data_IF_560113407529
#
_entry.id   IF_560113407529
#
_cell.length_a   1.000
_cell.length_b   1.000
_cell.length_c   1.000
_cell.angle_alpha   90.00
_cell.angle_beta   90.00
_cell.angle_gamma   90.00
#
_symmetry.space_group_name_H-M   'P 1'
#
loop_
_entity.id
_entity.type
_entity.pdbx_description
1 polymer ?
#
# COMPACT_ATOMS: atom_id res chain seq x y z
N UNK A 1 -22.62 13.39 -15.79
CA UNK A 1 -23.40 12.81 -14.49
C UNK A 1 -22.29 13.94 -13.58
N UNK A 2 -22.68 14.08 -12.43
CA UNK A 2 -21.95 14.78 -11.23
C UNK A 2 -20.89 13.52 -10.66
N UNK A 3 -19.77 13.58 -10.54
CA UNK A 3 -18.80 12.92 -10.05
C UNK A 3 -18.80 12.95 -8.83
N UNK A 4 -19.29 11.84 -7.73
CA UNK A 4 -19.40 11.43 -6.46
C UNK A 4 -18.25 12.19 -5.71
N UNK A 5 -18.13 13.14 -5.34
CA UNK A 5 -17.17 13.48 -4.44
C UNK A 5 -16.63 12.72 -3.22
N UNK A 6 -15.91 12.21 -3.48
CA UNK A 6 -15.14 11.14 -2.10
C UNK A 6 -14.13 12.00 -1.16
N UNK A 7 -14.63 11.81 0.53
CA UNK A 7 -14.14 12.54 1.50
C UNK A 7 -12.38 12.09 1.33
N UNK A 8 -12.24 11.04 0.88
CA UNK A 8 -10.93 10.61 1.04
C UNK A 8 -10.25 11.44 -0.45
N UNK A 9 -10.82 11.23 -1.92
CA UNK A 9 -10.41 11.79 -2.84
C UNK A 9 -9.93 13.57 -2.56
N UNK A 10 -11.47 13.60 -2.21
CA UNK A 10 -11.09 15.32 -2.03
C UNK A 10 -10.12 15.84 -0.62
N UNK A 11 -9.60 15.19 -0.12
CA UNK A 11 -8.86 15.43 0.99
C UNK A 11 -7.17 14.86 0.40
N UNK A 12 -6.65 14.18 -0.52
CA UNK A 12 -5.90 13.85 -1.04
C UNK A 12 -5.25 15.04 -1.40
N UNK A 13 -6.86 15.20 -2.76
CA UNK A 13 -6.34 16.78 -3.54
C UNK A 13 -6.55 17.80 -2.57
N UNK A 14 -6.08 18.19 -1.53
CA UNK A 14 -6.47 19.29 -0.51
C UNK A 14 -7.56 20.10 -0.54
N UNK A 15 -8.60 19.84 -0.91
CA UNK A 15 -9.70 20.60 -1.20
C UNK A 15 -10.35 20.27 0.63
N UNK A 16 -11.25 21.18 0.48
CA UNK A 16 -11.79 21.30 1.40
C UNK A 16 -13.35 20.49 2.21
N UNK A 17 -12.95 19.83 3.33
CA UNK A 17 -13.73 18.84 3.38
C UNK A 17 -14.48 19.12 5.03
N UNK A 18 -15.54 18.24 5.31
CA UNK A 18 -16.30 18.59 6.20
C UNK A 18 -15.32 17.73 7.50
N UNK A 19 -14.93 16.69 7.35
CA UNK A 19 -13.78 16.19 8.37
C UNK A 19 -13.07 14.93 7.93
N UNK A 20 -11.86 15.05 8.80
CA UNK A 20 -10.77 14.53 8.48
C UNK A 20 -11.22 12.91 7.80
N UNK A 21 -10.78 11.73 6.36
CA UNK A 21 -11.09 10.90 5.96
C UNK A 21 -10.71 10.00 7.01
N UNK A 22 -10.87 8.95 7.18
CA UNK A 22 -9.99 7.66 8.05
C UNK A 22 -10.31 6.28 7.20
N UNK A 23 -9.39 5.69 6.84
CA UNK A 23 -9.13 4.64 6.48
C UNK A 23 -7.55 3.63 7.22
N UNK A 24 -7.67 2.45 7.72
CA UNK A 24 -6.94 1.82 8.29
C UNK A 24 -5.81 0.85 7.93
N UNK A 25 -4.95 1.28 7.31
CA UNK A 25 -3.98 -0.05 6.70
C UNK A 25 -3.74 -1.24 7.24
N UNK A 26 -4.22 -2.30 6.30
CA UNK A 26 -4.55 -3.86 6.95
C UNK A 26 -5.92 -4.04 7.51
N UNK A 27 -7.02 -2.94 6.87
CA UNK A 27 -8.27 -3.23 7.89
C UNK A 27 -8.98 -4.52 7.18
N UNK A 28 -8.54 -5.15 6.17
CA UNK A 28 -9.09 -6.29 5.80
C UNK A 28 -7.75 -7.74 6.14
N UNK A 29 -7.81 -8.35 6.99
CA UNK A 29 -6.83 -9.01 7.88
C UNK A 29 -7.05 -9.49 9.16
N UNK A 30 -5.89 -10.52 9.54
CA UNK A 30 -6.07 -11.50 10.84
C UNK A 30 -6.32 -11.31 12.25
N UNK A 31 -6.67 -10.10 12.29
CA UNK A 31 -7.34 -9.55 13.06
C UNK A 31 -8.75 -9.77 13.42
N UNK A 32 -9.68 -9.65 12.22
CA UNK A 32 -10.83 -9.83 11.97
C UNK A 32 -11.29 -11.38 12.22
N UNK A 33 -12.31 -12.03 13.07
CA UNK A 33 -12.53 -13.50 12.97
C UNK A 33 -12.97 -13.87 11.74
N UNK A 34 -13.92 -12.73 11.01
CA UNK A 34 -14.74 -12.91 10.13
C UNK A 34 -13.32 -13.15 8.22
N UNK A 35 -12.63 -12.90 8.60
CA UNK A 35 -11.17 -12.63 7.37
C UNK A 35 -11.15 -13.68 7.95
N UNK A 36 -10.51 -14.73 9.02
CA UNK A 36 -9.63 -15.89 9.12
C UNK A 36 -10.36 -17.34 9.23
N UNK A 37 -11.66 -17.08 9.08
CA UNK A 37 -12.87 -18.00 8.27
C UNK A 37 -12.61 -18.09 7.37
N UNK A 38 -13.02 -16.77 6.28
CA UNK A 38 -12.75 -16.76 5.12
C UNK A 38 -11.66 -17.39 4.21
N UNK A 39 -10.33 -16.98 4.97
CA UNK A 39 -9.29 -17.35 4.15
C UNK A 39 -8.98 -19.29 4.53
N UNK A 40 -9.65 -19.67 5.94
CA UNK A 40 -9.90 -21.12 6.33
C UNK A 40 -10.13 -21.69 5.09
N UNK A 41 -11.64 -21.60 4.76
CA UNK A 41 -12.32 -21.88 4.00
C UNK A 41 -11.96 -21.70 2.30
N UNK A 42 -11.15 -21.10 2.09
CA UNK A 42 -10.41 -20.92 0.59
C UNK A 42 -9.26 -22.06 0.70
N UNK A 43 -8.74 -22.27 1.62
CA UNK A 43 -7.80 -23.25 2.11
C UNK A 43 -6.41 -22.78 2.15
N UNK A 44 -5.83 -21.09 2.13
CA UNK A 44 -4.92 -20.30 2.42
C UNK A 44 -4.70 -19.15 1.59
N UNK A 45 -3.85 -18.04 2.29
CA UNK A 45 -3.65 -17.19 1.51
C UNK A 45 -3.80 -16.89 -0.08
N UNK A 46 -3.29 -17.76 -0.27
CA UNK A 46 -2.41 -17.65 -2.00
C UNK A 46 -4.11 -17.88 -2.95
N UNK A 47 -4.91 -18.84 -2.18
CA UNK A 47 -6.14 -19.51 -3.06
C UNK A 47 -7.37 -18.36 -2.87
N UNK A 48 -7.09 -17.38 -1.33
CA UNK A 48 -7.98 -16.83 -1.09
C UNK A 48 -7.76 -15.36 -1.97
N UNK A 49 -6.90 -15.05 -2.06
CA UNK A 49 -6.47 -13.83 -3.02
C UNK A 49 -6.99 -13.68 -4.59
N UNK A 50 -6.50 -15.27 -4.98
CA UNK A 50 -6.65 -15.84 -6.15
C UNK A 50 -8.06 -15.90 -6.87
N UNK A 51 -8.95 -15.79 -5.88
CA UNK A 51 -10.48 -15.87 -5.83
C UNK A 51 -10.81 -14.88 -5.89
N UNK A 52 -11.64 -14.45 -6.91
CA UNK A 52 -11.81 -12.80 -7.35
C UNK A 52 -13.41 -12.59 -6.22
N UNK A 53 -14.47 -13.35 -5.61
CA UNK A 53 -15.51 -13.51 -4.61
C UNK A 53 -14.92 -13.29 -3.85
N UNK A 54 -14.08 -14.46 -3.16
CA UNK A 54 -13.66 -14.69 -1.66
C UNK A 54 -12.46 -13.00 -1.52
N UNK A 55 -11.67 -12.29 -2.26
CA UNK A 55 -11.07 -11.79 -1.92
C UNK A 55 -11.98 -10.60 -2.34
N UNK A 56 -12.93 -10.06 -2.91
CA UNK A 56 -14.09 -9.40 -2.68
C UNK A 56 -15.06 -8.77 -1.45
N UNK A 57 -15.02 -10.58 -0.59
CA UNK A 57 -15.66 -10.56 0.32
C UNK A 57 -14.59 -9.98 1.62
N UNK A 58 -13.32 -10.43 1.55
CA UNK A 58 -12.74 -9.72 2.31
C UNK A 58 -12.39 -8.14 2.54
N UNK A 59 -12.21 -7.80 1.27
CA UNK A 59 -12.56 -6.58 0.88
C UNK A 59 -13.80 -5.98 1.88
N UNK A 60 -14.40 -5.99 1.51
CA UNK A 60 -16.06 -5.94 1.91
C UNK A 60 -16.17 -5.94 3.68
N UNK A 61 -15.32 -6.68 4.51
CA UNK A 61 -15.41 -7.36 5.57
C UNK A 61 -15.64 -5.88 6.74
N UNK A 62 -14.26 -4.64 6.42
CA UNK A 62 -14.29 -3.97 7.25
C UNK A 62 -14.96 -2.85 7.05
N UNK A 63 -15.45 -2.91 6.07
CA UNK A 63 -16.55 -1.87 5.32
C UNK A 63 -18.14 -2.16 6.03
N UNK A 64 -18.36 -3.24 6.60
CA UNK A 64 -19.58 -3.50 7.09
C UNK A 64 -19.51 -3.20 8.62
N UNK A 65 -18.48 -3.70 9.02
CA UNK A 65 -17.90 -3.31 11.11
C UNK A 65 -17.26 -2.02 10.73
N UNK A 66 -17.11 -1.33 10.00
CA UNK A 66 -16.78 0.14 10.65
C UNK A 66 -17.26 1.55 9.51
N UNK A 67 -17.31 2.68 9.67
CA UNK A 67 -17.22 3.51 8.78
C UNK A 67 -16.23 4.28 8.77
N UNK A 68 -15.23 3.14 7.52
CA UNK A 68 -14.37 3.70 7.05
C UNK A 68 -14.84 4.48 5.66
N UNK A 69 -13.71 5.19 5.19
CA UNK A 69 -13.83 6.59 4.27
C UNK A 69 -13.23 5.81 2.64
N UNK A 70 -12.71 4.57 2.97
CA UNK A 70 -12.21 4.03 1.30
C UNK A 70 -12.40 2.16 1.45
N UNK A 71 -12.37 1.65 0.47
CA UNK A 71 -12.31 0.51 0.72
C UNK A 71 -10.35 0.39 0.10
N UNK A 72 -9.99 -0.43 0.52
CA UNK A 72 -8.58 -0.83 0.06
C UNK A 72 -8.47 -2.39 -1.00
N UNK A 73 -8.02 -2.73 -1.39
CA UNK A 73 -8.28 -3.56 -2.47
C UNK A 73 -7.58 -4.47 -1.49
N UNK A 74 -8.49 -5.72 -1.10
CA UNK A 74 -7.29 -7.43 -0.94
C UNK A 74 -6.51 -8.13 -1.65
N UNK A 75 -5.25 -7.60 -1.48
CA UNK A 75 -4.33 -8.45 -2.67
C UNK A 75 -3.03 -8.64 -2.32
N UNK A 76 -1.85 -9.13 -2.54
CA UNK A 76 -0.61 -8.80 -1.96
C UNK A 76 -0.01 -8.00 -2.78
N UNK A 77 1.58 -7.31 -2.56
CA UNK A 77 2.03 -6.50 -3.50
C UNK A 77 3.63 -7.13 -4.28
N UNK A 78 3.20 -8.52 -3.99
CA UNK A 78 4.15 -9.33 -4.72
C UNK A 78 3.18 -10.17 -6.44
N UNK A 79 1.80 -9.89 -5.97
CA UNK A 79 1.09 -10.61 -7.45
C UNK A 79 2.08 -10.03 -8.59
N UNK A 80 2.62 -8.94 -8.35
CA UNK A 80 2.77 -8.86 -9.56
C UNK A 80 4.25 -9.93 -10.67
N UNK A 81 4.44 -10.50 -9.34
CA UNK A 81 5.57 -11.99 -10.24
C UNK A 81 4.65 -13.05 -10.67
N UNK A 82 3.31 -12.83 -10.78
CA UNK A 82 2.91 -13.87 -11.63
C UNK A 82 2.93 -13.54 -13.23
N UNK A 83 3.13 -12.36 -13.32
CA UNK A 83 3.60 -11.74 -14.57
C UNK A 83 4.82 -12.33 -15.43
N UNK A 84 5.97 -12.89 -14.43
CA UNK A 84 7.11 -13.64 -15.07
C UNK A 84 6.97 -15.09 -14.73
N UNK A 85 6.06 -15.54 -14.25
CA UNK A 85 5.73 -17.05 -13.69
C UNK A 85 6.53 -17.76 -12.91
N UNK A 86 6.77 -16.71 -11.58
CA UNK A 86 7.88 -16.81 -10.71
C UNK A 86 7.19 -17.46 -9.72
N UNK A 87 6.32 -18.08 -9.54
CA UNK A 87 5.24 -19.34 -8.62
C UNK A 87 5.25 -18.75 -7.21
N UNK A 88 4.87 -17.59 -7.17
CA UNK A 88 4.38 -16.77 -5.74
C UNK A 88 3.40 -18.03 -4.32
N UNK A 89 4.60 -18.24 -3.51
CA UNK A 89 3.54 -18.85 -2.60
C UNK A 89 3.74 -18.78 -1.20
N UNK A 90 2.77 -18.79 -0.09
CA UNK A 90 2.99 -18.12 1.32
C UNK A 90 2.96 -19.32 1.92
N UNK A 91 3.81 -19.26 2.97
CA UNK A 91 3.81 -20.41 4.03
C UNK A 91 3.73 -19.55 5.27
N UNK A 92 2.81 -20.45 6.18
CA UNK A 92 2.29 -19.70 7.75
C UNK A 92 3.57 -19.86 8.44
N UNK A 93 3.73 -18.40 9.08
CA UNK A 93 4.87 -18.06 9.79
C UNK A 93 6.17 -17.64 9.15
N UNK A 94 6.65 -18.39 7.63
CA UNK A 94 7.42 -17.52 6.89
C UNK A 94 7.07 -16.23 6.43
N UNK A 95 6.06 -16.80 5.95
CA UNK A 95 5.75 -15.43 4.65
C UNK A 95 5.69 -15.79 3.07
N UNK A 96 6.05 -15.18 2.04
CA UNK A 96 6.11 -15.06 0.92
C UNK A 96 7.80 -16.09 0.81
N UNK A 97 7.56 -16.64 -0.66
CA UNK A 97 8.36 -17.83 -0.95
C UNK A 97 8.02 -18.00 -2.60
N UNK A 98 9.99 -17.93 -2.95
CA UNK A 98 9.85 -18.15 -4.69
C UNK A 98 10.60 -18.92 -4.51
N UNK A 99 10.43 -20.56 -5.24
CA UNK A 99 11.57 -21.86 -5.76
C UNK A 99 12.50 -21.42 -6.18
N UNK A 100 12.63 -20.06 -6.76
CA UNK A 100 13.72 -19.98 -8.10
C UNK A 100 14.02 -18.42 -8.03
N UNK A 101 14.93 -17.83 -6.98
CA UNK A 101 15.15 -16.84 -7.16
C UNK A 101 16.02 -16.04 -7.89
N UNK A 102 15.80 -14.41 -8.80
CA UNK A 102 16.63 -14.18 -9.25
C UNK A 102 17.86 -13.88 -8.67
N UNK A 103 19.16 -14.02 -9.16
CA UNK A 103 20.29 -14.42 -8.94
C UNK A 103 21.32 -13.83 -9.71
N UNK A 104 21.36 -14.48 -10.67
CA UNK A 104 22.00 -14.14 -11.81
C UNK A 104 21.66 -13.88 -13.19
N UNK A 105 22.62 -14.03 -14.04
CA UNK A 105 22.06 -13.39 -15.49
C UNK A 105 21.26 -14.64 -16.15
N UNK A 106 21.60 -15.77 -15.71
CA UNK A 106 20.50 -17.11 -16.06
C UNK A 106 19.43 -17.00 -15.68
N UNK A 107 19.19 -16.78 -14.49
CA UNK A 107 18.04 -16.87 -13.52
C UNK A 107 17.05 -16.11 -14.81
N UNK A 108 17.46 -14.91 -14.75
CA UNK A 108 16.74 -13.13 -15.32
C UNK A 108 16.37 -13.89 -17.04
N UNK A 109 17.28 -14.61 -18.27
CA UNK A 109 16.73 -15.06 -18.87
C UNK A 109 15.64 -16.38 -19.26
N UNK A 110 15.31 -17.17 -18.34
CA UNK A 110 14.96 -17.93 -18.44
C UNK A 110 13.21 -17.31 -17.75
N UNK A 111 13.09 -16.33 -17.60
CA UNK A 111 11.61 -15.55 -17.48
C UNK A 111 11.25 -14.97 -18.69
N UNK A 112 9.72 -15.10 -18.72
CA UNK A 112 9.41 -14.94 -20.13
C UNK A 112 9.72 -13.32 -21.16
N UNK A 113 9.81 -13.50 -22.12
CA UNK A 113 10.32 -12.08 -22.73
C UNK A 113 9.18 -10.89 -22.74
N UNK A 114 8.19 -11.66 -22.73
CA UNK A 114 6.84 -10.57 -22.97
C UNK A 114 6.04 -11.38 -21.67
N UNK A 115 5.92 -9.63 -21.18
CA UNK A 115 4.85 -9.90 -19.03
C UNK A 115 3.25 -9.99 -19.81
N UNK A 116 2.82 -11.10 -19.57
CA UNK A 116 1.70 -11.58 -19.76
C UNK A 116 0.31 -11.13 -18.58
N UNK A 117 0.08 -9.69 -18.72
CA UNK A 117 -0.63 -9.29 -17.46
C UNK A 117 -2.11 -9.90 -16.96
N UNK A 118 -2.48 -11.16 -18.32
CA UNK A 118 -3.52 -12.03 -17.97
C UNK A 118 -3.46 -12.80 -16.73
N UNK A 119 -2.04 -13.41 -16.55
CA UNK A 119 -2.13 -14.06 -15.05
C UNK A 119 -2.70 -13.20 -14.21
N UNK A 120 -3.01 -11.73 -13.70
CA UNK A 120 -3.50 -11.11 -13.02
C UNK A 120 -5.28 -10.79 -12.86
N UNK A 121 -5.75 -11.67 -14.41
CA UNK A 121 -7.27 -11.31 -14.47
C UNK A 121 -8.39 -11.72 -12.95
N UNK A 122 -7.77 -12.40 -12.23
CA UNK A 122 -8.11 -12.28 -11.05
C UNK A 122 -8.40 -11.30 -10.24
N UNK A 123 -6.96 -10.46 -10.15
CA UNK A 123 -7.35 -8.83 -9.72
C UNK A 123 -8.22 -8.47 -10.50
N UNK A 124 -8.36 -8.31 -11.30
CA UNK A 124 -8.92 -7.29 -12.13
C UNK A 124 -10.47 -7.70 -11.93
N UNK A 125 -10.76 -9.09 -12.07
CA UNK A 125 -12.02 -9.51 -11.67
C UNK A 125 -12.24 -9.00 -10.18
N UNK A 126 -11.57 -9.05 -9.13
CA UNK A 126 -11.94 -8.78 -7.73
C UNK A 126 -12.33 -7.40 -7.99
N UNK A 127 -11.21 -6.14 -8.60
CA UNK A 127 -11.57 -4.73 -8.60
C UNK A 127 -13.13 -4.89 -9.05
N UNK A 128 -13.64 -5.24 -10.17
CA UNK A 128 -14.62 -5.04 -10.51
C UNK A 128 -15.97 -5.93 -9.67
N UNK A 129 -15.75 -6.78 -9.06
CA UNK A 129 -16.36 -7.55 -7.84
C UNK A 129 -16.75 -6.51 -7.03
N UNK A 130 -15.81 -5.66 -6.26
CA UNK A 130 -15.93 -4.79 -5.04
C UNK A 130 -16.51 -3.66 -5.80
N UNK A 131 -15.93 -2.97 -7.00
CA UNK A 131 -17.02 -1.69 -7.35
C UNK A 131 -18.49 -2.24 -7.66
N UNK A 132 -18.58 -3.10 -8.03
CA UNK A 132 -20.32 -3.58 -8.36
C UNK A 132 -20.73 -3.37 -6.49
N UNK A 133 -19.97 -3.85 -5.36
CA UNK A 133 -20.89 -3.74 -4.05
C UNK A 133 -20.47 -2.19 -4.12
N UNK A 134 -19.43 -1.77 -3.89
CA UNK A 134 -19.71 -0.41 -3.33
C UNK A 134 -20.50 0.81 -4.28
N UNK A 135 -21.01 0.49 -5.15
CA UNK A 135 -22.01 1.16 -5.96
C UNK A 135 -21.22 2.66 -5.84
N UNK A 136 -20.32 3.00 -5.89
CA UNK A 136 -19.55 4.32 -6.18
C UNK A 136 -20.07 5.24 -4.82
N UNK A 137 -20.31 4.26 -3.35
CA UNK A 137 -20.10 5.04 -2.10
C UNK A 137 -18.97 5.43 -1.29
N UNK A 138 -18.08 4.85 -1.88
CA UNK A 138 -16.58 4.77 -1.10
C UNK A 138 -15.88 4.54 -2.28
N UNK A 139 -14.03 5.47 -2.36
CA UNK A 139 -13.59 4.90 -3.41
C UNK A 139 -12.63 3.59 -3.08
N UNK A 140 -12.43 3.02 -4.06
CA UNK A 140 -11.13 1.84 -3.81
C UNK A 140 -9.81 2.43 -4.23
N UNK A 141 -8.83 2.12 -2.93
CA UNK A 141 -7.82 2.23 -3.17
C UNK A 141 -6.86 1.00 -3.67
N UNK A 142 -6.16 1.09 -4.74
CA UNK A 142 -5.48 0.21 -5.75
C UNK A 142 -4.58 0.04 -5.03
N UNK A 143 -3.18 -0.71 -5.27
CA UNK A 143 -1.83 -0.81 -4.77
C UNK A 143 -0.89 -1.53 -5.53
N UNK A 144 0.38 -1.34 -5.55
CA UNK A 144 1.69 -2.22 -5.84
C UNK A 144 2.80 -1.91 -4.50
N UNK A 145 3.77 -3.43 -4.90
CA UNK A 145 4.73 -2.76 -4.41
C UNK A 145 5.95 -1.62 -5.00
N UNK A 146 6.49 -0.91 -4.42
CA UNK A 146 7.83 -0.43 -5.32
C UNK A 146 8.94 -1.41 -5.89
N UNK A 147 9.08 -0.70 -6.94
CA UNK A 147 9.89 -2.05 -7.96
C UNK A 147 11.17 -2.35 -7.29
N UNK A 148 11.69 -1.85 -6.16
CA UNK A 148 12.67 -2.20 -5.31
C UNK A 148 12.51 -3.39 -4.20
N UNK A 149 11.24 -2.80 -3.52
CA UNK A 149 10.66 -3.71 -2.34
C UNK A 149 10.46 -5.28 -3.10
N UNK A 150 9.67 -5.51 -4.32
CA UNK A 150 9.21 -6.38 -5.04
C UNK A 150 10.87 -7.05 -5.48
N UNK A 151 12.05 -6.51 -5.72
CA UNK A 151 12.86 -7.24 -6.15
C UNK A 151 13.74 -7.62 -4.90
N UNK A 152 13.56 -6.72 -3.62
CA UNK A 152 13.89 -7.62 -2.48
C UNK A 152 13.67 -8.87 -2.25
N UNK A 153 12.44 -9.17 -2.74
CA UNK A 153 11.70 -10.76 -2.27
C UNK A 153 12.22 -11.78 -3.35
N UNK A 154 12.32 -11.22 -4.77
CA UNK A 154 12.70 -11.96 -5.59
C UNK A 154 14.05 -12.23 -5.73
N UNK A 155 14.71 -11.58 -5.35
CA UNK A 155 16.30 -11.86 -5.27
C UNK A 155 16.78 -12.67 -4.14
N UNK A 156 16.38 -12.28 -2.75
CA UNK A 156 16.22 -13.02 -1.42
C UNK A 156 15.41 -14.73 -1.58
N UNK A 157 14.32 -14.62 -2.12
CA UNK A 157 13.36 -15.85 -2.45
C UNK A 157 12.76 -16.26 -1.62
N UNK A 158 12.80 -14.95 -0.57
CA UNK A 158 11.76 -15.33 0.88
C UNK A 158 11.93 -14.26 2.11
N UNK A 159 10.85 -13.81 2.50
CA UNK A 159 10.82 -12.88 3.55
C UNK A 159 12.34 -13.06 4.25
N UNK A 160 13.36 -12.06 4.83
CA UNK A 160 14.39 -11.95 5.61
C UNK A 160 14.75 -10.75 6.17
N UNK A 161 15.33 -10.34 6.96
CA UNK A 161 16.02 -9.16 7.63
C UNK A 161 17.65 -9.11 7.45
N UNK A 162 17.80 -10.33 6.60
CA UNK A 162 19.73 -9.68 6.66
C UNK A 162 19.80 -8.90 5.09
N UNK A 163 19.10 -9.38 4.04
CA UNK A 163 18.40 -9.02 2.57
C UNK A 163 20.21 -9.22 1.83
N UNK A 164 21.14 -10.61 2.30
CA UNK A 164 22.74 -10.71 2.31
C UNK A 164 22.73 -10.73 0.31
N UNK A 165 22.02 -11.01 -0.39
CA UNK A 165 21.68 -11.73 -1.99
C UNK A 165 21.96 -10.39 -2.46
N UNK A 166 20.21 -9.08 -1.93
CA UNK A 166 20.65 -8.08 -2.78
C UNK A 166 21.66 -7.21 -2.49
N UNK A 167 21.80 -7.01 -1.21
CA UNK A 167 22.83 -6.00 -0.49
C UNK A 167 24.22 -6.42 -1.79
N UNK A 168 24.43 -7.83 -1.99
CA UNK A 168 25.65 -9.03 -2.82
C UNK A 168 25.65 -7.58 -4.22
N UNK A 169 24.59 -7.96 -4.63
CA UNK A 169 23.73 -7.41 -5.89
C UNK A 169 24.14 -6.28 -6.06
N UNK A 170 23.50 -5.39 -5.14
CA UNK A 170 23.50 -3.83 -5.34
C UNK A 170 25.28 -3.79 -5.57
N UNK A 171 26.26 -4.45 -5.13
CA UNK A 171 27.91 -3.75 -4.47
C UNK A 171 28.67 -4.74 -5.98
N UNK A 172 28.21 -5.98 -6.09
CA UNK A 172 28.75 -6.67 -7.27
C UNK A 172 28.47 -6.85 -9.07
N UNK A 173 26.83 -6.60 -8.75
CA UNK A 173 26.75 -6.84 -10.11
C UNK A 173 25.45 -5.67 -10.14
N UNK A 174 25.44 -4.41 -9.86
CA UNK A 174 24.99 -3.25 -10.00
C UNK A 174 23.28 -3.56 -11.48
N UNK A 175 24.38 -3.54 -12.53
CA UNK A 175 23.77 -3.95 -13.85
C UNK A 175 22.51 -5.03 -14.47
N UNK A 176 23.38 -6.42 -13.78
CA UNK A 176 21.83 -7.14 -13.38
C UNK A 176 20.85 -6.39 -13.01
N UNK A 177 21.57 -5.83 -11.56
CA UNK A 177 20.05 -5.34 -10.34
C UNK A 177 19.20 -4.03 -11.19
N UNK A 178 20.12 -3.54 -11.82
CA UNK A 178 19.01 -2.28 -12.89
C UNK A 178 18.25 -3.05 -13.77
N UNK A 179 18.84 -4.30 -14.71
CA UNK A 179 17.68 -4.99 -15.72
C UNK A 179 16.41 -5.75 -14.64
N UNK A 180 16.77 -5.82 -13.57
CA UNK A 180 15.80 -6.74 -12.69
C UNK A 180 14.44 -5.73 -12.39
N UNK A 181 15.22 -4.35 -11.75
CA UNK A 181 14.14 -3.33 -11.43
C UNK A 181 13.57 -2.70 -12.79
N UNK A 182 14.12 -2.58 -14.38
CA UNK A 182 13.55 -2.35 -15.34
C UNK A 182 12.58 -3.62 -15.57
N UNK A 183 12.72 -4.44 -15.32
CA UNK A 183 11.44 -5.73 -15.92
C UNK A 183 10.43 -5.67 -14.86
N UNK A 184 10.28 -5.26 -13.50
CA UNK A 184 9.74 -5.47 -12.68
C UNK A 184 8.98 -4.16 -12.42
N UNK A 185 9.63 -2.71 -12.93
CA UNK A 185 8.70 -1.71 -13.56
C UNK A 185 8.11 -1.90 -14.80
N UNK A 186 8.23 -2.32 -15.54
CA UNK A 186 7.33 -2.29 -16.72
C UNK A 186 6.15 -3.64 -16.68
N UNK A 187 6.33 -4.51 -15.34
CA UNK A 187 5.26 -4.82 -15.31
C UNK A 187 4.43 -4.28 -14.09
N UNK A 188 5.23 -3.38 -12.79
CA UNK A 188 4.15 -2.91 -12.49
C UNK A 188 3.17 -1.52 -13.13
N UNK A 189 3.69 -1.01 -13.89
CA UNK A 189 2.94 -0.23 -15.32
C UNK A 189 1.95 -0.85 -15.60
N UNK A 190 2.15 -1.63 -16.20
CA UNK A 190 1.23 -2.08 -16.94
C UNK A 190 0.12 -3.05 -15.87
N UNK A 191 0.40 -3.30 -14.81
CA UNK A 191 -0.68 -4.12 -13.62
C UNK A 191 -1.34 -3.00 -13.10
N UNK A 192 -0.76 -1.77 -12.72
CA UNK A 192 -1.46 -0.22 -12.44
C UNK A 192 -2.51 0.37 -13.19
N UNK A 193 -1.61 0.03 -14.48
CA UNK A 193 -3.01 0.50 -15.64
C UNK A 193 -4.15 -0.18 -15.91
N UNK A 194 -4.24 -1.47 -15.75
CA UNK A 194 -4.99 -2.56 -15.78
C UNK A 194 -6.19 -2.02 -14.26
N UNK A 195 -5.60 -1.99 -12.84
CA UNK A 195 -6.15 -1.97 -12.03
C UNK A 195 -7.36 -0.32 -12.08
N UNK A 196 -6.20 0.58 -12.79
CA UNK A 196 -7.12 1.91 -12.46
C UNK A 196 -8.24 1.61 -14.25
N UNK A 197 -8.26 1.13 -15.31
CA UNK A 197 -9.25 0.76 -16.04
C UNK A 197 -10.13 -0.35 -15.54
N UNK A 198 -10.09 -1.30 -14.44
CA UNK A 198 -11.14 -1.43 -13.29
C UNK A 198 -12.01 -1.36 -12.48
N UNK A 199 -11.14 -0.23 -12.27
CA UNK A 199 -11.97 1.27 -11.95
C UNK A 199 -11.24 1.36 -9.89
N UNK A 200 -10.18 1.59 -9.83
CA UNK A 200 -9.25 1.69 -9.12
C UNK A 200 -9.77 3.60 -8.80
N UNK A 201 -9.70 3.86 -7.92
CA UNK A 201 -10.08 5.69 -7.59
C UNK A 201 -8.75 6.21 -6.85
N UNK A 202 -7.88 5.43 -6.81
CA UNK A 202 -6.24 5.82 -5.97
C UNK A 202 -5.58 4.77 -5.77
N UNK A 203 -3.76 4.85 -6.70
CA UNK A 203 -3.09 3.80 -6.44
C UNK A 203 -1.98 3.93 -5.14
N UNK A 204 -1.64 3.46 -4.41
CA UNK A 204 -0.91 3.46 -3.55
C UNK A 204 -0.03 2.73 -3.87
N UNK A 205 1.65 2.96 -3.72
CA UNK A 205 3.07 2.67 -3.80
C UNK A 205 3.63 2.25 -2.03
N UNK A 206 3.33 0.88 -2.04
CA UNK A 206 4.16 0.28 -1.01
C UNK A 206 6.03 0.49 -1.30
N UNK A 207 6.91 1.18 -0.25
CA UNK A 207 8.34 1.45 -0.62
C UNK A 207 8.55 0.69 0.88
N UNK A 208 7.98 -0.71 1.06
CA UNK A 208 8.63 -1.09 2.30
C UNK A 208 9.92 -0.93 2.82
N UNK A 209 10.87 -1.33 2.04
CA UNK A 209 12.38 -1.60 1.44
C UNK A 209 12.89 -0.34 1.17
N UNK A 210 12.63 0.64 1.19
CA UNK A 210 13.12 2.04 0.56
C UNK A 210 14.39 2.12 1.43
N UNK A 211 13.79 2.07 2.66
CA UNK A 211 14.96 2.12 3.80
C UNK A 211 16.10 1.28 4.27
N UNK A 212 16.33 0.61 2.97
CA UNK A 212 17.52 -0.28 3.24
C UNK A 212 18.76 0.07 2.27
N UNK A 213 18.00 1.77 1.44
CA UNK A 213 19.01 2.41 0.54
C UNK A 213 19.08 3.53 1.45
N UNK A 214 20.58 4.38 0.44
CA UNK A 214 21.19 5.47 1.21
C UNK A 214 21.29 6.43 0.19
N UNK A 215 21.18 7.58 0.42
CA UNK A 215 21.90 8.82 -0.82
C UNK A 215 21.60 8.22 -1.98
N UNK A 216 22.42 7.92 -3.14
CA UNK A 216 22.71 8.22 -4.64
C UNK A 216 21.94 6.36 -4.85
N UNK A 217 22.36 5.66 -4.31
CA UNK A 217 21.89 4.23 -4.28
C UNK A 217 20.49 4.48 -4.12
N UNK A 218 19.90 4.94 -3.24
CA UNK A 218 18.15 5.55 -2.83
C UNK A 218 17.56 5.82 -4.30
N UNK A 219 18.37 7.02 -5.10
CA UNK A 219 17.89 7.56 -6.32
C UNK A 219 17.90 6.59 -7.04
N UNK A 220 18.98 5.56 -7.36
CA UNK A 220 19.29 5.16 -8.66
C UNK A 220 18.41 4.15 -8.64
N UNK A 221 17.98 3.49 -7.71
CA UNK A 221 17.51 1.96 -7.49
C UNK A 221 16.34 2.00 -6.96
N UNK A 222 15.53 3.06 -6.38
CA UNK A 222 14.23 2.80 -6.15
C UNK A 222 13.83 4.47 -6.83
N UNK A 223 13.93 5.42 -6.55
CA UNK A 223 13.18 6.66 -6.70
C UNK A 223 12.82 6.68 -7.96
N UNK A 224 13.94 6.52 -9.15
CA UNK A 224 13.62 6.53 -10.44
C UNK A 224 12.63 5.68 -11.21
N UNK A 225 12.90 4.81 -10.45
CA UNK A 225 11.59 3.45 -10.87
C UNK A 225 10.67 4.00 -10.10
N UNK A 226 10.25 4.56 -9.59
CA UNK A 226 8.76 5.28 -8.98
C UNK A 226 8.52 6.25 -9.55
N UNK A 227 9.17 7.26 -10.01
CA UNK A 227 8.81 8.23 -10.74
C UNK A 227 8.55 7.72 -12.29
N UNK A 228 9.15 6.43 -12.50
CA UNK A 228 8.32 6.20 -13.57
C UNK A 228 6.74 5.35 -13.88
N UNK A 229 6.69 4.69 -12.31
CA UNK A 229 5.25 4.35 -12.31
C UNK A 229 4.25 5.54 -12.36
N UNK A 230 4.85 6.48 -11.14
CA UNK A 230 3.93 7.44 -11.18
C UNK A 230 3.51 8.46 -12.27
N UNK A 231 4.75 8.67 -12.98
CA UNK A 231 4.31 9.14 -14.64
C UNK A 231 3.77 8.52 -14.90
N UNK A 232 3.58 6.88 -15.38
CA UNK A 232 2.39 6.32 -15.72
C UNK A 232 0.98 6.56 -15.35
N UNK A 233 0.82 6.89 -13.88
CA UNK A 233 -0.19 6.65 -13.41
C UNK A 233 -0.86 8.14 -13.80
N UNK A 234 -0.31 9.56 -13.81
CA UNK A 234 -0.61 10.81 -14.30
C UNK A 234 -1.38 10.55 -15.45
N UNK A 235 -1.36 9.85 -16.09
CA UNK A 235 -1.75 10.34 -17.63
C UNK A 235 -3.25 9.52 -17.30
N UNK A 236 -3.51 8.67 -16.42
CA UNK A 236 -4.59 8.09 -16.69
C UNK A 236 -5.83 9.12 -15.22
N UNK A 237 -5.36 9.76 -14.68
CA UNK A 237 -6.08 10.99 -13.86
C UNK A 237 -6.16 10.59 -12.27
N UNK A 238 -5.52 9.47 -12.01
CA UNK A 238 -5.78 8.78 -10.78
C UNK A 238 -4.84 9.26 -9.75
N UNK A 239 -5.31 9.33 -8.46
CA UNK A 239 -4.01 10.18 -7.44
C UNK A 239 -2.73 8.80 -6.95
N UNK A 240 -1.71 9.46 -6.72
CA UNK A 240 -0.64 8.72 -6.59
C UNK A 240 -0.77 8.37 -4.43
N UNK A 241 -0.72 7.56 -3.75
CA UNK A 241 -0.29 7.75 -2.09
C UNK A 241 0.92 6.67 -2.12
N UNK A 242 1.80 7.56 -1.61
CA UNK A 242 3.23 7.13 -1.67
C UNK A 242 3.85 6.80 -0.17
N UNK A 243 3.98 5.53 0.20
CA UNK A 243 4.21 5.07 1.59
C UNK A 243 5.63 4.36 1.95
N UNK A 244 6.20 4.90 2.65
CA UNK A 244 7.71 4.49 2.77
C UNK A 244 7.50 4.19 4.36
N UNK A 245 8.43 2.98 4.83
CA UNK A 245 8.86 2.46 6.42
C UNK A 245 10.39 3.19 6.84
N UNK A 246 10.93 4.04 5.60
CA UNK A 246 12.37 4.43 5.87
C UNK A 246 12.00 6.15 6.94
N UNK A 247 13.02 6.15 7.92
CA UNK A 247 12.59 7.55 8.03
C UNK A 247 13.96 8.44 7.28
N UNK A 248 14.87 7.81 6.53
CA UNK A 248 15.16 8.63 5.60
C UNK A 248 15.15 8.86 4.07
N UNK A 249 15.70 9.61 3.74
CA UNK A 249 16.11 10.39 2.12
C UNK A 249 14.89 10.80 2.04
N UNK A 250 13.72 11.59 3.32
CA UNK A 250 12.33 12.72 2.72
C UNK A 250 12.94 13.97 2.03
N UNK A 251 14.19 14.11 2.01
CA UNK A 251 14.65 15.26 0.99
C UNK A 251 14.63 15.01 -0.62
N UNK A 252 14.65 13.29 -0.76
CA UNK A 252 14.79 12.88 -1.97
C UNK A 252 13.01 13.08 -2.36
N UNK A 253 12.35 12.92 -1.29
CA UNK A 253 10.98 12.37 -1.95
C UNK A 253 10.52 14.16 -2.05
N UNK A 254 10.97 14.94 -2.19
CA UNK A 254 10.41 16.06 -2.15
C UNK A 254 9.90 16.71 -3.68
N UNK A 255 10.88 15.96 -4.50
CA UNK A 255 11.02 15.73 -6.08
C UNK A 255 10.18 14.87 -6.86
N UNK A 256 9.23 13.35 -5.91
CA UNK A 256 7.85 13.13 -6.69
C UNK A 256 7.25 13.84 -6.80
N UNK A 257 6.49 13.04 -7.87
CA UNK A 257 5.11 13.74 -8.24
C UNK A 257 3.91 13.20 -7.82
N UNK A 258 4.02 12.87 -6.75
CA UNK A 258 2.57 12.32 -5.79
C UNK A 258 1.71 13.24 -5.05
N UNK A 259 0.32 12.75 -5.04
CA UNK A 259 -0.54 13.39 -4.27
C UNK A 259 -0.85 13.26 -2.68
N UNK A 260 -0.20 12.48 -2.44
CA UNK A 260 -0.09 11.73 -0.92
C UNK A 260 0.92 11.10 -0.26
N UNK A 261 1.21 11.69 0.67
CA UNK A 261 2.51 11.01 1.39
C UNK A 261 2.01 9.85 2.89
N UNK A 262 2.13 8.82 3.31
CA UNK A 262 2.10 8.69 4.24
C UNK A 262 3.27 8.38 5.14
N UNK A 263 2.96 8.68 6.45
CA UNK A 263 4.28 9.57 7.34
C UNK A 263 3.47 8.23 9.06
N UNK A 264 5.25 7.70 9.06
CA UNK A 264 5.59 6.82 9.95
C UNK A 264 4.92 7.56 11.96
N UNK A 265 4.73 6.92 12.37
CA UNK A 265 4.12 7.57 13.88
C UNK A 265 5.05 8.35 14.35
N UNK A 266 6.42 8.27 14.28
CA UNK A 266 7.22 8.48 15.00
C UNK A 266 7.55 10.49 14.20
N UNK A 267 6.77 10.80 13.51
CA UNK A 267 6.85 12.26 12.72
C UNK A 267 6.10 12.72 13.58
N UNK A 268 6.12 13.99 13.21
CA UNK A 268 5.29 15.00 13.78
C UNK A 268 4.37 15.40 12.00
N UNK A 269 2.87 15.16 11.98
CA UNK A 269 2.29 15.82 10.56
C UNK A 269 2.18 16.80 10.12
N UNK A 270 2.50 17.61 11.24
CA UNK A 270 1.82 19.45 10.70
C UNK A 270 3.82 19.79 9.87
N UNK A 271 5.02 19.33 10.88
CA UNK A 271 6.23 19.34 11.05
C UNK A 271 6.58 18.54 9.38
N UNK A 272 5.77 17.38 8.70
CA UNK A 272 5.90 16.73 7.70
C UNK A 272 5.49 17.70 6.51
N UNK A 273 4.12 18.28 6.81
CA UNK A 273 3.42 18.91 5.65
C UNK A 273 4.50 20.29 5.37
N UNK A 274 4.90 20.90 6.33
CA UNK A 274 5.91 21.93 6.14
C UNK A 274 7.09 21.52 5.59
N UNK A 275 7.61 20.20 5.67
CA UNK A 275 8.59 20.14 5.49
C UNK A 275 8.91 19.64 4.17
N UNK A 276 7.49 19.31 3.01
CA UNK A 276 7.03 19.09 1.85
C UNK A 276 6.75 20.45 1.30
N UNK A 277 6.44 21.62 1.86
CA UNK A 277 6.41 22.75 1.42
C UNK A 277 5.14 22.83 1.05
N UNK A 278 3.63 21.92 1.74
CA UNK A 278 2.42 21.65 1.72
C UNK A 278 2.33 21.25 0.20
N UNK A 279 3.30 20.67 -0.47
CA UNK A 279 3.62 20.05 -2.04
C UNK A 279 1.87 18.64 -2.11
N UNK A 280 2.26 17.79 -0.73
CA UNK A 280 1.60 16.73 -0.60
C UNK A 280 0.58 16.63 0.42
N UNK A 281 -0.92 15.83 0.21
CA UNK A 281 -1.40 15.62 1.38
C UNK A 281 -0.72 14.60 2.37
N UNK A 282 -1.08 14.63 3.52
CA UNK A 282 -0.30 13.59 4.83
C UNK A 282 -1.21 12.94 4.90
N UNK A 283 -0.86 10.92 4.45
CA UNK A 283 -1.82 10.45 5.49
C UNK A 283 -0.87 9.68 6.72
N UNK A 284 -1.73 9.27 7.63
CA UNK A 284 -1.18 8.85 9.00
C UNK A 284 -1.58 9.41 10.33
N UNK A 285 -0.94 9.09 11.35
CA UNK A 285 -0.27 8.42 11.77
C UNK A 285 0.04 8.08 13.16
N UNK A 286 -1.24 7.06 13.19
CA UNK A 286 -1.37 7.23 14.86
C UNK A 286 -0.50 5.79 14.79
N UNK A 287 0.30 5.40 16.27
CA UNK A 287 0.86 4.59 16.54
C UNK A 287 0.12 3.16 16.94
N UNK A 288 0.08 2.41 15.92
CA UNK A 288 -0.63 1.18 16.33
C UNK A 288 -0.90 0.52 17.22
N UNK A 289 -0.07 -0.01 18.30
CA UNK A 289 0.45 -0.12 19.97
C UNK A 289 -0.63 0.29 20.44
N UNK A 290 -1.03 1.99 20.23
CA UNK A 290 -2.04 2.45 21.13
C UNK A 290 -3.71 1.48 21.29
N UNK A 291 -3.84 0.79 20.24
CA UNK A 291 -5.10 -0.15 20.20
C UNK A 291 -5.17 -1.09 21.04
N UNK A 292 -3.91 -1.72 21.56
CA UNK A 292 -3.95 -2.73 22.84
C UNK A 292 -3.99 -1.98 23.93
N UNK A 293 -3.95 -0.60 23.98
CA UNK A 293 -4.69 0.29 25.51
C UNK A 293 -6.01 0.30 25.73
N UNK A 294 -6.59 1.00 26.72
CA UNK A 294 -7.66 1.31 26.72
C UNK A 294 -8.67 2.25 26.12
N UNK A 295 -9.29 2.39 26.16
CA UNK A 295 -10.41 3.48 25.37
C UNK A 295 -10.30 4.80 25.49
N UNK A 296 -9.52 5.02 26.79
CA UNK A 296 -9.16 6.53 27.11
C UNK A 296 -7.94 6.66 26.42
N UNK A 297 -7.05 5.68 26.63
CA UNK A 297 -5.89 6.15 25.68
C UNK A 297 -6.10 6.19 24.13
N UNK A 298 -6.65 5.41 23.72
CA UNK A 298 -7.05 5.29 22.37
C UNK A 298 -7.54 6.93 22.27
N UNK A 299 -8.33 7.28 22.77
CA UNK A 299 -9.30 8.25 22.52
C UNK A 299 -7.68 9.62 22.76
N UNK A 300 -7.51 9.92 23.80
CA UNK A 300 -6.12 10.97 23.36
C UNK A 300 -4.85 10.90 22.68
N UNK A 301 -4.71 9.55 22.23
CA UNK A 301 -4.14 9.37 20.89
C UNK A 301 -4.47 9.58 19.41
N UNK A 302 -5.63 9.44 19.11
CA UNK A 302 -6.78 10.31 18.18
C UNK A 302 -6.66 11.80 18.61
N UNK A 303 -6.89 12.34 19.47
CA UNK A 303 -6.95 13.74 19.36
C UNK A 303 -5.52 14.64 19.50
N UNK A 304 -4.78 13.82 20.21
CA UNK A 304 -3.54 13.85 19.78
C UNK A 304 -2.83 13.90 18.22
N UNK A 305 -2.82 13.14 17.40
CA UNK A 305 -2.87 13.19 16.04
C UNK A 305 -3.44 13.97 14.90
N UNK A 306 -4.54 14.64 15.53
CA UNK A 306 -5.31 15.19 14.89
C UNK A 306 -4.73 16.47 15.19
N UNK A 307 -4.15 17.08 16.65
CA UNK A 307 -3.75 18.35 16.88
C UNK A 307 -2.43 18.32 16.15
N UNK A 308 -1.88 17.35 16.04
CA UNK A 308 -0.63 17.52 14.91
C UNK A 308 -0.81 18.17 13.71
N UNK A 309 -1.99 17.73 13.57
CA UNK A 309 -2.63 18.59 11.81
C UNK A 309 -3.19 19.56 12.02
N UNK A 310 -2.12 21.04 12.28
CA UNK A 310 -3.30 22.51 12.56
C UNK A 310 -3.38 22.98 10.99
N UNK A 311 -3.74 22.28 9.93
CA UNK A 311 -4.55 22.52 8.85
C UNK A 311 -5.48 22.54 8.72
N UNK A 312 -6.37 23.06 8.11
CA UNK A 312 -8.21 22.95 7.36
C UNK A 312 -8.14 21.63 6.24
N UNK A 313 -7.28 21.69 5.40
CA UNK A 313 -6.90 20.41 4.39
C UNK A 313 -6.15 19.29 3.97
N UNK A 314 -5.64 18.30 3.58
CA UNK A 314 -5.18 17.77 3.11
C UNK A 314 -4.41 16.86 4.18
N UNK A 315 -4.87 16.27 5.49
CA UNK A 315 -5.01 15.24 6.01
C UNK A 315 -5.75 14.06 5.88
N UNK A 316 -5.29 12.55 6.05
CA UNK A 316 -6.03 11.79 5.84
C UNK A 316 -5.99 10.28 7.27
N UNK A 317 -6.45 10.80 7.59
CA UNK A 317 -5.69 9.60 9.59
C UNK A 317 -5.48 8.58 8.98
N UNK A 318 -4.87 7.70 9.33
CA UNK A 318 -4.59 6.47 9.32
C UNK A 318 -3.36 6.16 10.27
N UNK A 319 -3.44 4.66 10.46
CA UNK A 319 -2.06 4.53 11.41
C UNK A 319 -0.90 4.75 10.76
N UNK A 320 0.39 4.39 11.89
CA UNK A 320 1.82 4.76 11.47
C UNK A 320 2.32 3.34 10.58
N UNK A 321 2.04 2.56 10.93
CA UNK A 321 2.02 1.15 10.67
C UNK A 321 0.61 0.41 10.06
N UNK A 322 1.09 -0.77 9.12
CA UNK A 322 -0.36 -1.12 9.59
C UNK A 322 -0.62 -2.50 10.84
N UNK A 323 -2.08 -2.66 10.71
CA UNK A 323 -2.60 -3.14 12.26
C UNK A 323 -1.93 -4.59 12.45
N UNK A 324 -2.07 -4.97 13.70
CA UNK A 324 -1.18 -6.25 13.89
C UNK A 324 -2.49 -7.34 14.25
N UNK A 325 -2.44 -8.45 13.88
CA UNK A 325 -3.30 -9.39 14.43
C UNK A 325 -4.18 -9.75 15.68
N UNK A 326 -2.95 -9.08 16.78
CA UNK A 326 -3.08 -8.79 18.45
C UNK A 326 -4.06 -7.91 19.25
N UNK A 327 -5.03 -6.64 17.61
CA UNK A 327 -5.53 -6.13 18.14
C UNK A 327 -7.38 -6.59 18.22
N UNK A 328 -7.94 -6.07 19.20
CA UNK A 328 -9.33 -6.38 19.36
C UNK A 328 -10.23 -5.42 18.71
N UNK A 329 -11.22 -5.90 17.51
CA UNK A 329 -11.68 -5.20 16.80
C UNK A 329 -12.60 -4.34 16.70
N UNK A 330 -13.20 -4.52 18.43
CA UNK A 330 -14.11 -3.50 19.01
C UNK A 330 -12.82 -1.77 19.10
N UNK A 331 -11.71 -2.46 19.66
CA UNK A 331 -10.67 -1.10 19.63
C UNK A 331 -10.83 -0.35 18.19
N UNK A 332 -11.01 -1.13 17.31
CA UNK A 332 -10.66 -0.70 15.73
C UNK A 332 -12.23 0.50 15.39
N UNK A 333 -13.38 -0.10 16.04
CA UNK A 333 -14.36 0.22 16.05
C UNK A 333 -14.29 1.46 16.99
N UNK A 334 -14.23 1.60 18.00
CA UNK A 334 -14.08 3.07 18.87
C UNK A 334 -12.97 3.82 18.24
N UNK A 335 -11.87 3.51 17.26
CA UNK A 335 -10.84 4.70 17.36
C UNK A 335 -11.36 5.14 15.83
N UNK A 336 -12.23 4.54 14.53
CA UNK A 336 -12.93 4.74 13.45
C UNK A 336 -14.17 6.28 14.16
N UNK A 337 -14.78 6.34 15.34
CA UNK A 337 -16.24 6.66 15.72
C UNK A 337 -15.33 7.93 16.54
N UNK A 338 -13.81 7.29 17.10
CA UNK A 338 -13.37 8.60 17.46
C UNK A 338 -12.81 9.61 16.40
N UNK A 339 -12.23 9.08 15.86
CA UNK A 339 -11.68 10.34 14.18
C UNK A 339 -12.93 10.83 13.60
N UNK A 340 -14.13 10.19 13.19
CA UNK A 340 -15.08 10.92 12.95
C UNK A 340 -15.60 11.67 13.17
N UNK A 341 -15.82 11.28 14.85
CA UNK A 341 -16.27 12.57 15.67
C UNK A 341 -15.56 13.92 16.02
N UNK A 342 -14.25 13.50 16.05
CA UNK A 342 -13.60 15.12 16.61
C UNK A 342 -12.60 15.17 15.56
N UNK A 343 -12.97 15.25 14.06
CA UNK A 343 -12.33 15.59 13.28
C UNK A 343 -13.15 16.77 12.57
N UNK A 344 -14.47 16.80 12.64
CA UNK A 344 -15.60 17.60 12.12
C UNK A 344 -14.93 18.58 11.89
N UNK A 345 -15.35 19.80 11.17
CA UNK A 345 -14.55 21.31 10.92
C UNK A 345 -16.00 22.42 11.24
#
# INVERSE_FOLDING_TARGET
MSQTKHLLIESIYQRTIDRTPVWIMRQAGRYLPEYIKTKNQAGGFMKLIRNPELACEVTMQPLRRYPLDSALLFSDILVVADMFNMNLRFEDKIGPIFDKPLRTESDLEKLPSELDVSNLEYVNETIKNIKGELNDSLPLIGFIGSPWTVATYLIEGNSTKQFSFVNGMLKENPDLLSRILDMITKGSVDYVREQIKNGVDAIMIFDTWGGLLSGDNYEKFSLNYIQKIISSTYTEGVPVIYYSRSKSNFDKLKNLDIDCIGISSENNLGDMYNFFDKKFAIQGNLNTDILKEDKDIIKKGVIKTLETFPFETGHVFNLGTGITPDIHPDKVSYLVDQVRELSVK
#
